data_IF_739534431802
#
_entry.id   IF_739534431802
#
_cell.length_a   1.000
_cell.length_b   1.000
_cell.length_c   1.000
_cell.angle_alpha   90.00
_cell.angle_beta   90.00
_cell.angle_gamma   90.00
#
_symmetry.space_group_name_H-M   'P 1'
#
loop_
_entity.id
_entity.type
_entity.pdbx_description
1 polymer ?
#
# COMPACT_ATOMS: atom_id res chain seq x y z
N UNK A 1 -16.25 -45.12 -11.21
CA UNK A 1 -15.86 -43.93 -11.10
C UNK A 1 -16.35 -43.05 -10.27
N UNK A 2 -15.14 -42.38 -9.35
CA UNK A 2 -14.63 -41.66 -8.06
C UNK A 2 -16.07 -40.24 -8.86
N UNK A 3 -17.08 -40.22 -7.98
CA UNK A 3 -17.47 -39.02 -7.59
C UNK A 3 -16.91 -38.22 -7.41
N UNK A 4 -17.13 -36.58 -8.63
CA UNK A 4 -16.84 -35.83 -8.45
C UNK A 4 -16.23 -35.05 -7.38
N UNK A 5 -16.97 -34.85 -6.35
CA UNK A 5 -16.90 -34.77 -4.72
C UNK A 5 -15.84 -35.38 -4.21
N UNK A 6 -15.26 -36.63 -4.09
CA UNK A 6 -14.52 -37.54 -3.82
C UNK A 6 -12.62 -37.13 -4.72
N UNK A 7 -13.05 -36.63 -6.09
CA UNK A 7 -11.83 -36.18 -6.41
C UNK A 7 -11.12 -34.97 -5.81
N UNK A 8 -12.60 -34.25 -5.87
CA UNK A 8 -11.91 -32.51 -5.32
C UNK A 8 -11.48 -32.59 -3.42
N UNK A 9 -11.65 -33.72 -3.11
CA UNK A 9 -11.62 -33.90 -1.99
C UNK A 9 -10.09 -34.18 -1.70
N UNK A 10 -9.52 -35.35 -2.44
CA UNK A 10 -8.40 -35.81 -2.46
C UNK A 10 -7.76 -34.96 -3.19
N UNK A 11 -7.89 -34.17 -3.94
CA UNK A 11 -7.06 -33.53 -4.51
C UNK A 11 -6.61 -32.11 -3.38
N UNK A 12 -7.83 -31.72 -2.95
CA UNK A 12 -7.59 -30.95 -1.39
C UNK A 12 -6.64 -31.46 -0.49
N UNK A 13 -6.45 -32.50 -0.27
CA UNK A 13 -6.18 -33.24 0.93
C UNK A 13 -4.38 -33.26 0.10
N UNK A 14 -3.99 -33.65 -1.01
CA UNK A 14 -3.19 -34.12 -1.28
C UNK A 14 -1.54 -32.62 -1.37
N UNK A 15 -2.75 -31.23 -1.92
CA UNK A 15 -2.68 -29.71 -1.75
C UNK A 15 -2.27 -29.44 -0.66
N UNK A 16 -3.07 -30.46 0.10
CA UNK A 16 -2.44 -30.13 1.53
C UNK A 16 -1.40 -30.59 2.49
N UNK A 17 -0.92 -31.78 2.10
CA UNK A 17 -0.02 -32.14 2.21
C UNK A 17 1.45 -31.63 1.67
N UNK A 18 1.22 -31.36 0.16
CA UNK A 18 2.44 -31.03 -0.13
C UNK A 18 2.73 -29.29 -0.28
N UNK A 19 1.71 -29.10 0.92
CA UNK A 19 2.36 -27.42 1.46
C UNK A 19 2.08 -26.68 -0.15
N UNK A 20 1.22 -26.84 -1.14
CA UNK A 20 1.12 -25.94 -1.83
C UNK A 20 -0.08 -24.68 -1.78
N UNK A 21 -0.08 -23.71 -3.19
CA UNK A 21 -1.04 -22.95 -2.66
C UNK A 21 -2.64 -23.81 -2.91
N UNK A 22 -3.07 -23.15 -1.89
CA UNK A 22 -4.74 -24.53 -2.09
C UNK A 22 -5.72 -22.75 -2.97
N UNK A 23 -6.21 -23.37 -3.85
CA UNK A 23 -7.49 -22.45 -4.68
C UNK A 23 -8.06 -23.16 -5.31
N UNK A 24 -9.42 -22.99 -5.29
CA UNK A 24 -10.51 -23.74 -5.92
C UNK A 24 -10.10 -23.90 -7.42
N UNK A 25 -9.44 -23.20 -8.03
CA UNK A 25 -8.61 -23.69 -9.20
C UNK A 25 -7.40 -24.49 -9.07
N UNK A 26 -6.95 -24.63 -8.27
CA UNK A 26 -5.68 -25.41 -8.04
C UNK A 26 -6.53 -26.71 -7.72
N UNK A 27 -7.22 -26.79 -7.01
CA UNK A 27 -7.85 -28.23 -6.84
C UNK A 27 -8.49 -28.38 -7.63
N UNK A 28 -9.39 -27.64 -8.74
CA UNK A 28 -10.28 -28.44 -9.89
C UNK A 28 -8.98 -29.07 -10.69
N UNK A 29 -7.76 -28.08 -11.32
CA UNK A 29 -6.56 -28.69 -12.07
C UNK A 29 -6.06 -30.09 -11.38
N UNK A 30 -6.06 -30.24 -10.10
CA UNK A 30 -5.26 -31.37 -9.57
C UNK A 30 -6.45 -32.70 -9.59
N UNK A 31 -7.65 -31.91 -9.25
CA UNK A 31 -8.24 -33.26 -9.47
C UNK A 31 -9.28 -33.63 -11.09
N UNK A 32 -8.11 -32.85 -12.35
CA UNK A 32 -8.75 -33.27 -13.56
C UNK A 32 -10.42 -32.98 -13.70
N UNK A 33 -11.01 -32.20 -13.20
CA UNK A 33 -12.48 -31.47 -13.55
C UNK A 33 -12.53 -30.32 -13.99
N UNK A 34 -13.60 -30.29 -14.86
CA UNK A 34 -13.62 -28.85 -15.82
C UNK A 34 -14.13 -27.66 -14.72
N UNK A 35 -13.62 -26.79 -14.87
CA UNK A 35 -13.25 -24.96 -14.32
C UNK A 35 -14.84 -24.96 -13.97
N UNK A 36 -14.93 -24.82 -12.38
CA UNK A 36 -15.90 -24.19 -11.69
C UNK A 36 -16.53 -25.40 -11.43
N UNK A 37 -16.27 -26.87 -11.28
CA UNK A 37 -17.05 -27.82 -10.46
C UNK A 37 -17.06 -27.98 -9.11
N UNK A 38 -16.00 -27.02 -8.29
CA UNK A 38 -15.78 -26.82 -7.28
C UNK A 38 -17.30 -25.84 -6.86
N UNK A 39 -18.22 -24.89 -7.18
CA UNK A 39 -19.17 -24.16 -7.54
C UNK A 39 -20.29 -25.13 -7.13
N UNK A 40 -20.47 -26.29 -7.86
CA UNK A 40 -21.61 -27.06 -7.88
C UNK A 40 -21.49 -28.17 -6.52
N UNK A 41 -20.33 -27.74 -5.83
CA UNK A 41 -20.49 -28.24 -4.42
C UNK A 41 -19.94 -27.47 -3.76
N UNK A 42 -21.17 -26.80 -2.90
CA UNK A 42 -21.16 -25.00 -1.87
C UNK A 42 -20.26 -25.92 -0.57
N UNK A 43 -20.39 -27.29 -0.33
CA UNK A 43 -19.69 -27.70 1.26
C UNK A 43 -18.05 -28.04 0.56
N UNK A 44 -17.58 -28.15 -0.34
CA UNK A 44 -15.97 -28.63 -0.77
C UNK A 44 -15.56 -27.42 -0.91
N UNK A 45 -16.03 -26.41 -1.10
CA UNK A 45 -15.53 -25.00 -1.55
C UNK A 45 -15.82 -24.05 -0.32
N UNK A 46 -16.02 -24.34 0.54
CA UNK A 46 -16.28 -23.70 1.85
C UNK A 46 -14.68 -24.07 2.57
N UNK A 47 -14.71 -24.90 2.71
CA UNK A 47 -13.77 -25.88 2.87
C UNK A 47 -12.07 -25.43 2.69
N UNK A 48 -11.96 -25.45 0.87
CA UNK A 48 -11.13 -24.89 -0.08
C UNK A 48 -11.03 -23.44 0.97
N UNK A 49 -11.65 -22.49 0.61
CA UNK A 49 -11.80 -21.23 0.91
C UNK A 49 -11.19 -21.21 2.25
N UNK A 50 -11.62 -21.49 2.94
CA UNK A 50 -10.80 -21.31 4.74
C UNK A 50 -9.55 -21.96 4.54
N UNK A 51 -9.56 -22.97 3.59
CA UNK A 51 -7.71 -23.60 4.34
C UNK A 51 -7.06 -22.56 3.15
N UNK A 52 -7.55 -22.11 1.97
CA UNK A 52 -6.90 -20.59 0.92
C UNK A 52 -6.74 -19.59 1.97
N UNK A 53 -7.66 -18.72 3.20
CA UNK A 53 -7.62 -18.22 3.68
C UNK A 53 -6.37 -18.31 4.83
N UNK A 54 -6.26 -19.48 5.55
CA UNK A 54 -4.85 -20.27 6.32
C UNK A 54 -4.32 -20.05 5.40
N UNK A 55 -3.94 -20.20 4.10
CA UNK A 55 -2.70 -20.57 2.96
C UNK A 55 -1.54 -19.28 2.99
N UNK A 56 -0.75 -18.59 3.95
CA UNK A 56 0.15 -17.39 3.47
C UNK A 56 1.00 -18.10 2.73
N UNK A 57 1.38 -17.42 1.77
CA UNK A 57 3.08 -17.69 0.79
C UNK A 57 4.12 -17.46 1.35
N UNK A 58 4.10 -17.23 2.46
CA UNK A 58 5.68 -16.92 3.14
C UNK A 58 5.58 -17.17 4.73
N UNK A 59 6.07 -18.39 5.32
CA UNK A 59 6.05 -19.27 6.58
C UNK A 59 6.67 -18.54 7.66
N UNK A 60 7.50 -17.47 7.61
CA UNK A 60 8.13 -16.17 8.39
C UNK A 60 6.76 -15.29 8.95
N UNK A 61 5.75 -15.51 8.24
CA UNK A 61 4.63 -14.37 9.06
C UNK A 61 3.49 -15.39 9.74
N UNK A 62 3.54 -16.65 9.35
CA UNK A 62 2.75 -17.91 9.79
C UNK A 62 1.88 -17.31 11.66
N UNK A 63 3.21 -16.89 12.04
CA UNK A 63 3.25 -17.60 13.71
C UNK A 63 2.26 -15.68 14.15
N UNK A 64 1.99 -15.09 13.53
CA UNK A 64 0.85 -14.03 14.07
C UNK A 64 -0.60 -13.86 13.41
N UNK A 65 -1.07 -15.37 13.36
CA UNK A 65 -2.39 -15.18 12.65
C UNK A 65 -3.19 -15.77 13.11
N UNK A 66 -3.16 -15.67 14.58
CA UNK A 66 -4.89 -15.84 15.08
C UNK A 66 -5.59 -15.28 14.53
N UNK A 67 -6.60 -15.57 14.52
CA UNK A 67 -8.10 -15.64 14.20
C UNK A 67 -8.37 -14.14 15.09
N UNK A 68 -7.66 -12.94 14.66
CA UNK A 68 -8.51 -11.37 14.79
C UNK A 68 -9.80 -11.29 14.90
N UNK A 69 -10.79 -11.61 16.04
CA UNK A 69 -11.83 -11.41 16.45
C UNK A 69 -12.23 -10.38 15.33
N UNK A 70 -12.72 -9.64 14.94
CA UNK A 70 -12.80 -8.26 14.55
C UNK A 70 -12.91 -7.70 16.17
N UNK A 71 -12.08 -6.86 15.92
CA UNK A 71 -12.12 -6.10 17.44
C UNK A 71 -13.02 -5.22 17.51
N UNK A 72 -13.66 -5.67 18.03
CA UNK A 72 -15.32 -4.14 18.10
C UNK A 72 -14.13 -3.23 18.65
N UNK A 73 -13.50 -1.97 17.77
CA UNK A 73 -12.82 -1.04 18.11
C UNK A 73 -12.82 -0.28 18.51
N UNK A 74 -12.88 -0.27 20.11
CA UNK A 74 -13.87 1.13 20.63
C UNK A 74 -13.87 2.12 20.03
N UNK A 75 -15.63 2.32 19.54
CA UNK A 75 -16.25 4.06 19.13
C UNK A 75 -15.51 4.94 19.61
N UNK A 76 -14.91 5.22 20.86
CA UNK A 76 -14.24 6.23 21.86
C UNK A 76 -12.92 6.24 21.24
N UNK A 77 -12.33 5.03 21.31
CA UNK A 77 -10.70 4.82 20.44
C UNK A 77 -10.69 5.32 18.91
N UNK A 78 -11.52 5.15 18.11
CA UNK A 78 -12.18 5.47 17.00
C UNK A 78 -12.29 6.85 16.76
N UNK A 79 -13.06 7.32 17.66
CA UNK A 79 -13.27 8.68 17.70
C UNK A 79 -12.26 9.74 17.64
N UNK A 80 -11.30 9.40 19.04
CA UNK A 80 -9.93 10.11 19.30
C UNK A 80 -9.02 9.80 18.13
N UNK A 81 -8.92 8.96 17.54
CA UNK A 81 -8.01 8.87 16.26
C UNK A 81 -8.84 9.51 15.40
N UNK A 82 -10.11 10.39 14.98
CA UNK A 82 -10.49 10.58 13.96
C UNK A 82 -10.37 12.26 14.14
N UNK A 83 -10.28 13.03 15.67
CA UNK A 83 -10.33 14.16 16.11
C UNK A 83 -8.47 14.26 15.77
N UNK A 84 -7.73 13.20 16.12
CA UNK A 84 -6.06 13.72 16.33
C UNK A 84 -5.82 13.54 15.01
N UNK A 85 -6.89 12.91 13.76
CA UNK A 85 -6.57 12.83 12.87
C UNK A 85 -6.60 14.43 11.42
N UNK A 86 -8.11 15.14 12.54
CA UNK A 86 -8.19 16.25 11.94
C UNK A 86 -7.75 17.10 12.10
N UNK A 87 -7.11 16.91 13.64
CA UNK A 87 -5.92 18.53 14.31
C UNK A 87 -4.76 17.94 13.25
N UNK A 88 -4.35 17.00 13.08
CA UNK A 88 -2.93 16.67 12.29
C UNK A 88 -3.13 17.44 11.17
N UNK A 89 -4.35 17.35 10.38
CA UNK A 89 -4.80 17.65 8.94
C UNK A 89 -4.80 19.22 8.80
N UNK A 90 -4.96 19.59 10.04
CA UNK A 90 -4.88 21.43 10.24
C UNK A 90 -3.85 21.83 10.43
N UNK A 91 -2.78 21.34 11.06
CA UNK A 91 -1.52 21.93 11.33
C UNK A 91 -0.55 21.21 10.55
N UNK A 92 -0.84 20.44 9.30
CA UNK A 92 -0.16 20.31 7.79
C UNK A 92 -0.74 21.28 7.20
N UNK A 93 -1.91 21.69 6.85
CA UNK A 93 -2.24 22.42 6.13
C UNK A 93 -1.67 23.64 6.59
N UNK A 94 -2.05 24.26 7.66
CA UNK A 94 -0.93 25.63 8.33
C UNK A 94 0.58 25.66 7.87
N UNK A 95 1.66 24.23 7.91
CA UNK A 95 2.86 24.37 7.45
C UNK A 95 2.93 24.41 6.00
N UNK A 96 1.93 24.06 5.49
CA UNK A 96 1.80 24.02 3.94
C UNK A 96 1.73 25.14 3.40
N UNK A 97 0.96 26.09 3.69
CA UNK A 97 0.38 27.67 3.64
C UNK A 97 1.67 28.35 4.02
N UNK A 98 2.20 28.26 4.82
CA UNK A 98 4.03 28.96 5.44
C UNK A 98 4.86 28.86 4.21
N UNK A 99 4.82 27.39 4.23
CA UNK A 99 6.09 26.91 2.99
C UNK A 99 5.70 27.31 1.73
N UNK A 100 4.44 27.91 1.55
CA UNK A 100 4.30 28.50 -0.08
C UNK A 100 4.59 30.42 0.33
N UNK A 101 4.67 30.70 1.49
CA UNK A 101 4.93 32.09 1.65
C UNK A 101 6.21 32.11 1.58
N UNK A 102 6.92 30.82 2.33
CA UNK A 102 8.91 31.18 2.36
C UNK A 102 9.17 31.03 0.89
N UNK A 103 8.72 30.30 0.10
CA UNK A 103 8.95 30.03 -0.70
C UNK A 103 8.53 31.34 -2.14
N UNK A 104 7.67 32.02 -2.00
CA UNK A 104 7.79 33.25 -2.53
C UNK A 104 8.63 34.12 -2.17
N UNK A 105 8.43 34.54 -1.06
CA UNK A 105 9.66 35.18 -0.65
C UNK A 105 11.27 34.95 -0.93
N UNK A 106 11.50 33.48 -1.08
CA UNK A 106 13.06 33.16 -1.26
C UNK A 106 13.39 33.30 -2.75
N UNK A 107 11.83 33.47 -3.60
CA UNK A 107 11.97 33.55 -5.19
C UNK A 107 12.08 34.94 -5.08
N UNK A 108 11.36 36.07 -4.43
CA UNK A 108 11.85 37.49 -4.62
C UNK A 108 12.92 38.07 -4.45
N UNK A 109 13.74 37.27 -3.01
CA UNK A 109 15.48 38.18 -2.42
C UNK A 109 16.19 37.31 -3.95
N UNK A 110 15.69 35.94 -4.54
CA UNK A 110 16.87 35.50 -5.86
C UNK A 110 16.74 36.35 -6.96
N UNK A 111 15.05 37.21 -6.90
CA UNK A 111 15.03 38.18 -8.43
C UNK A 111 15.45 39.56 -8.24
N UNK A 112 15.71 39.70 -6.86
CA UNK A 112 16.39 41.24 -6.14
C UNK A 112 17.97 40.65 -6.42
N UNK A 113 17.95 39.64 -5.76
CA UNK A 113 19.86 39.82 -5.86
C UNK A 113 20.26 39.39 -7.63
N UNK A 114 19.57 38.80 -8.02
CA UNK A 114 20.13 38.64 -9.17
C UNK A 114 19.96 39.75 -10.36
N UNK A 115 19.17 41.15 -9.91
CA UNK A 115 18.27 42.13 -10.56
C UNK A 115 19.94 43.29 -10.15
N UNK A 116 20.15 43.01 -8.70
CA UNK A 116 21.40 43.33 -8.19
C UNK A 116 23.09 43.22 -8.92
N UNK A 117 22.96 41.86 -8.81
CA UNK A 117 24.37 41.24 -9.70
C UNK A 117 24.35 42.00 -10.72
N UNK A 118 23.44 42.01 -11.64
CA UNK A 118 23.30 42.71 -13.45
C UNK A 118 23.66 43.73 -13.12
N UNK A 119 22.89 44.14 -12.39
CA UNK A 119 23.07 46.67 -12.48
C UNK A 119 24.62 46.65 -11.91
N UNK A 120 24.78 46.19 -11.13
CA UNK A 120 26.70 46.53 -10.51
C UNK A 120 27.44 45.50 -11.95
N UNK A 121 27.16 44.77 -12.69
CA UNK A 121 27.97 44.15 -13.69
C UNK A 121 27.92 45.03 -14.72
N UNK A 122 26.79 45.63 -14.93
CA UNK A 122 26.78 46.88 -16.24
C UNK A 122 27.53 47.85 -15.48
N UNK A 123 28.01 48.33 -14.43
CA UNK A 123 28.74 49.86 -14.00
C UNK A 123 30.18 49.47 -14.09
N UNK A 124 30.20 48.28 -13.91
CA UNK A 124 31.99 47.77 -13.64
C UNK A 124 33.05 47.48 -14.47
N UNK A 125 32.39 48.25 -16.05
CA UNK A 125 33.02 47.88 -17.16
C UNK A 125 34.06 49.93 -17.62
N UNK A 126 33.59 50.85 -16.42
CA UNK A 126 34.14 52.19 -16.84
C UNK A 126 35.26 52.29 -15.95
N UNK A 127 36.16 51.68 -15.43
CA UNK A 127 37.78 51.95 -14.83
C UNK A 127 38.58 52.27 -16.23
N UNK A 128 38.05 53.04 -17.15
CA UNK A 128 39.24 52.81 -18.10
C UNK A 128 40.39 53.78 -17.83
N UNK A 129 41.31 52.59 -18.04
CA UNK A 129 42.88 52.85 -17.85
C UNK A 129 43.13 54.31 -17.37
N UNK A 130 43.94 54.29 -16.00
CA UNK A 130 44.42 55.44 -15.42
C UNK A 130 45.67 54.94 -16.23
N UNK A 131 46.10 55.93 -17.33
CA UNK A 131 47.50 56.26 -17.74
C UNK A 131 48.28 56.28 -16.82
N UNK A 132 49.60 55.22 -16.54
CA UNK A 132 50.98 55.49 -16.18
C UNK A 132 51.62 56.67 -16.88
#
# INVERSE_FOLDING_TARGET
MANVKTKLLNAFESLKSEGKKISPYAVEKRAGVANGSCKNHPAVLEIILDEKARYHPNPTVAKKGEPRQKKHIDKERYDDLEESNKRLRAESGQFRDEMKVMATFVAQLTWELHRYKTSTRQHSINVKNIKV
#
